data_IF_645543298947
#
_entry.id   IF_645543298947
#
_cell.length_a   1.000
_cell.length_b   1.000
_cell.length_c   1.000
_cell.angle_alpha   90.00
_cell.angle_beta   90.00
_cell.angle_gamma   90.00
#
_symmetry.space_group_name_H-M   'P 1'
#
loop_
_entity.id
_entity.type
_entity.pdbx_description
1 polymer ?
#
# COMPACT_ATOMS: atom_id res chain seq x y z
N UNK A 1 -13.32 7.71 6.35
CA UNK A 1 -14.85 8.17 6.94
C UNK A 1 -15.47 7.53 5.85
N UNK A 2 -16.76 7.27 5.75
CA UNK A 2 -17.67 7.92 4.72
C UNK A 2 -18.97 8.73 5.16
N UNK A 3 -19.44 9.50 4.21
CA UNK A 3 -20.25 10.83 4.48
C UNK A 3 -22.01 10.20 4.23
N UNK A 4 -22.59 10.72 4.45
CA UNK A 4 -24.23 10.33 4.60
C UNK A 4 -24.47 9.76 2.96
N UNK A 5 -23.71 10.11 1.86
CA UNK A 5 -24.03 9.37 0.74
C UNK A 5 -22.88 7.96 0.48
N UNK A 6 -22.44 7.42 1.47
CA UNK A 6 -21.41 6.72 1.28
C UNK A 6 -20.25 6.99 0.70
N UNK A 7 -19.44 7.97 0.55
CA UNK A 7 -18.05 8.08 0.15
C UNK A 7 -17.47 8.61 0.48
N UNK A 8 -16.21 8.11 0.43
CA UNK A 8 -15.05 8.25 1.05
C UNK A 8 -14.59 9.91 1.55
N UNK A 9 -14.34 9.97 2.64
CA UNK A 9 -14.45 11.90 3.01
C UNK A 9 -13.11 11.82 3.42
N UNK A 10 -12.31 12.72 2.85
CA UNK A 10 -10.64 13.70 3.16
C UNK A 10 -11.13 13.35 4.74
N UNK A 11 -10.37 12.84 5.77
CA UNK A 11 -10.16 13.21 7.18
C UNK A 11 -9.75 13.81 7.35
N UNK A 12 -8.55 14.23 6.73
CA UNK A 12 -7.68 15.48 7.37
C UNK A 12 -6.93 16.30 6.14
N UNK A 13 -6.34 17.19 5.98
CA UNK A 13 -5.36 17.35 5.05
C UNK A 13 -4.05 17.81 5.98
N UNK A 14 -2.91 17.35 5.69
CA UNK A 14 -1.63 17.62 6.68
C UNK A 14 -0.26 18.85 5.32
N UNK A 15 0.43 19.43 6.00
CA UNK A 15 1.40 19.95 5.01
C UNK A 15 2.38 19.77 5.68
N UNK A 16 3.31 18.74 4.75
CA UNK A 16 4.82 18.45 5.27
C UNK A 16 5.85 19.17 4.55
N UNK A 17 7.04 19.27 5.02
CA UNK A 17 8.33 20.22 3.73
C UNK A 17 8.85 18.56 2.99
N UNK A 18 8.81 17.72 3.48
CA UNK A 18 9.28 16.37 2.76
C UNK A 18 7.92 15.13 3.42
N UNK A 19 8.43 13.87 1.94
CA UNK A 19 7.91 12.94 2.26
C UNK A 19 8.78 11.97 3.11
N UNK A 20 8.39 11.94 4.53
CA UNK A 20 9.25 11.30 5.18
C UNK A 20 8.20 9.92 6.04
N UNK A 21 8.43 8.98 6.71
CA UNK A 21 7.77 8.39 7.44
C UNK A 21 7.30 8.98 8.71
N UNK A 22 8.47 9.87 9.61
CA UNK A 22 8.16 10.93 10.34
C UNK A 22 7.25 11.69 9.77
N UNK A 23 7.28 12.32 8.76
CA UNK A 23 5.86 13.34 8.97
C UNK A 23 4.64 12.52 8.55
N UNK A 24 4.82 11.55 8.05
CA UNK A 24 3.42 10.59 7.98
C UNK A 24 2.64 9.64 9.67
N UNK A 25 3.53 9.58 10.36
CA UNK A 25 3.45 9.47 11.93
C UNK A 25 2.79 10.89 12.48
N UNK A 26 3.61 11.83 12.30
CA UNK A 26 2.91 13.08 13.24
C UNK A 26 1.47 13.09 12.28
N UNK A 27 1.10 13.02 10.97
CA UNK A 27 -0.08 13.24 10.54
C UNK A 27 -0.63 12.78 11.13
N UNK A 28 -0.91 11.04 11.13
CA UNK A 28 -2.01 10.15 11.83
C UNK A 28 -1.85 9.93 13.11
N UNK A 29 -0.62 11.08 13.85
CA UNK A 29 -1.21 11.11 15.49
C UNK A 29 -1.83 12.23 15.70
N UNK A 30 -1.81 12.87 14.83
CA UNK A 30 -2.16 14.43 14.82
C UNK A 30 -4.01 14.36 14.21
N UNK A 31 -4.31 13.39 13.49
CA UNK A 31 -5.44 12.81 13.16
C UNK A 31 -6.62 12.21 14.07
N UNK A 32 -5.49 11.51 15.05
CA UNK A 32 -6.63 10.98 16.49
C UNK A 32 -6.28 11.72 17.33
N UNK A 33 -5.70 12.64 17.53
CA UNK A 33 -5.49 13.84 18.30
C UNK A 33 -6.94 14.70 18.61
N UNK A 34 -7.22 14.67 17.19
CA UNK A 34 -8.51 16.03 16.48
C UNK A 34 -9.67 14.54 16.46
N UNK A 35 -9.53 13.92 16.79
CA UNK A 35 -10.88 12.91 16.42
C UNK A 35 -11.21 12.26 18.06
N UNK A 36 -11.66 13.07 18.37
CA UNK A 36 -12.20 12.61 20.25
C UNK A 36 -13.60 11.04 19.89
N UNK A 37 -12.64 9.79 20.53
CA UNK A 37 -13.12 8.20 20.67
C UNK A 37 -12.64 7.40 19.67
N UNK A 38 -11.51 7.98 18.71
CA UNK A 38 -10.77 6.98 17.92
C UNK A 38 -9.02 6.71 18.33
N UNK A 39 -9.12 5.51 18.78
CA UNK A 39 -7.47 5.22 18.74
C UNK A 39 -6.43 4.76 17.70
N UNK A 40 -5.56 4.91 18.05
CA UNK A 40 -4.85 4.37 16.73
C UNK A 40 -4.95 2.76 16.79
N UNK A 41 -4.93 2.31 17.41
CA UNK A 41 -5.38 0.97 17.62
C UNK A 41 -6.80 0.48 16.69
N UNK A 42 -7.17 1.70 16.27
CA UNK A 42 -8.47 1.53 15.63
C UNK A 42 -8.41 1.47 14.33
N UNK A 43 -6.99 1.66 13.64
CA UNK A 43 -6.51 1.54 12.63
C UNK A 43 -6.06 0.28 12.29
N UNK A 44 -6.78 -0.20 10.92
CA UNK A 44 -6.37 -1.75 10.22
C UNK A 44 -5.91 -1.67 9.02
N UNK A 45 -5.67 -0.71 8.66
CA UNK A 45 -4.52 -0.75 7.35
C UNK A 45 -4.22 0.58 6.95
N UNK A 46 -3.31 0.66 6.63
CA UNK A 46 -2.26 1.76 6.03
C UNK A 46 -1.69 1.51 4.33
N UNK A 47 -2.24 2.38 3.35
CA UNK A 47 -2.37 1.93 2.34
C UNK A 47 -1.69 3.52 1.72
N UNK A 48 -0.47 2.91 1.04
CA UNK A 48 0.23 4.05 0.00
C UNK A 48 1.70 3.47 -0.70
N UNK A 49 2.17 4.37 -0.76
CA UNK A 49 3.58 3.89 -1.77
C UNK A 49 4.61 3.17 -0.99
N UNK A 50 5.70 2.92 -2.07
CA UNK A 50 6.76 1.44 -1.79
C UNK A 50 7.49 2.56 -0.16
N UNK A 51 7.12 3.48 0.08
CA UNK A 51 7.77 4.48 1.57
C UNK A 51 7.77 3.40 2.54
N UNK A 52 6.21 3.13 2.46
CA UNK A 52 6.09 2.16 3.34
C UNK A 52 6.25 0.86 3.46
N UNK A 53 7.15 0.31 2.76
CA UNK A 53 7.72 -0.95 2.58
C UNK A 53 8.35 -1.90 3.41
N UNK A 54 8.96 -0.95 4.46
CA UNK A 54 9.55 -1.45 5.69
C UNK A 54 8.55 -1.55 6.34
N UNK A 55 7.40 -1.15 6.70
CA UNK A 55 6.69 -1.32 7.96
C UNK A 55 6.79 -0.63 9.03
N UNK A 56 7.82 0.87 9.22
CA UNK A 56 8.25 1.62 10.10
C UNK A 56 7.52 2.33 10.74
N UNK A 57 6.70 2.67 9.91
CA UNK A 57 5.21 3.40 10.63
C UNK A 57 4.70 2.90 11.30
N UNK A 58 3.94 1.18 11.35
CA UNK A 58 3.41 1.11 12.31
C UNK A 58 4.32 0.76 13.42
N UNK A 59 5.79 0.16 13.76
CA UNK A 59 6.26 0.47 14.69
C UNK A 59 6.74 2.06 15.47
N UNK A 60 6.68 2.96 14.88
CA UNK A 60 6.75 4.20 15.42
C UNK A 60 5.32 4.42 16.13
N UNK A 61 4.18 4.18 15.47
CA UNK A 61 2.87 4.16 16.04
C UNK A 61 3.03 3.57 16.86
N UNK A 62 3.00 2.18 17.09
CA UNK A 62 3.27 1.10 18.29
C UNK A 62 2.01 0.47 18.06
N UNK A 63 1.46 0.04 16.84
CA UNK A 63 0.27 -0.64 16.03
C UNK A 63 0.46 -1.71 15.34
N UNK A 64 1.72 -2.13 15.38
CA UNK A 64 2.09 -3.27 14.74
C UNK A 64 0.58 -4.61 14.58
N UNK A 65 0.62 -4.85 16.05
CA UNK A 65 -0.45 -5.81 15.94
C UNK A 65 -1.15 -5.43 15.66
N UNK A 66 -2.20 -4.33 15.64
CA UNK A 66 -3.54 -3.80 14.79
C UNK A 66 -3.45 -3.10 13.85
N UNK A 67 -2.52 -3.01 13.36
CA UNK A 67 -2.65 -2.06 11.90
C UNK A 67 -1.51 -3.42 10.69
N UNK A 68 -2.32 -3.66 9.46
CA UNK A 68 -1.23 -3.96 8.29
C UNK A 68 -1.10 -2.25 7.69
N UNK A 69 0.40 -3.00 6.46
CA UNK A 69 0.59 -1.91 5.71
C UNK A 69 0.15 -2.31 4.51
N UNK A 70 -0.45 -2.07 3.47
CA UNK A 70 -0.76 -2.12 2.26
C UNK A 70 -0.17 -1.31 1.33
N UNK A 71 0.47 -1.84 0.10
CA UNK A 71 0.98 -1.24 -1.21
C UNK A 71 0.26 -0.83 -1.84
N UNK A 72 0.40 0.01 -2.61
CA UNK A 72 -0.61 0.76 -3.52
C UNK A 72 -0.19 -0.10 -4.79
N UNK A 73 -1.36 -0.79 -5.33
CA UNK A 73 -1.16 -1.62 -6.65
C UNK A 73 -0.60 -0.58 -7.82
N UNK A 74 -1.35 0.45 -8.07
CA UNK A 74 -0.65 1.28 -9.03
C UNK A 74 0.52 1.73 -9.28
N UNK A 75 1.43 2.09 -7.41
CA UNK A 75 2.71 2.48 -7.51
C UNK A 75 3.62 1.05 -7.47
N UNK A 76 2.75 -0.11 -7.56
CA UNK A 76 3.96 -1.19 -7.89
C UNK A 76 4.16 -1.12 -9.57
N UNK A 77 2.88 -1.70 -10.27
CA UNK A 77 3.06 -2.17 -11.49
C UNK A 77 3.11 -0.61 -12.83
N UNK A 78 2.90 0.85 -12.33
CA UNK A 78 2.84 1.43 -13.81
C UNK A 78 4.20 1.78 -14.12
N UNK A 79 4.13 1.97 -15.40
CA UNK A 79 5.37 1.97 -16.34
C UNK A 79 5.94 3.07 -15.82
N UNK A 80 5.49 4.14 -15.64
CA UNK A 80 5.77 5.79 -15.42
C UNK A 80 6.71 6.14 -14.11
N UNK A 81 5.54 5.90 -12.81
CA UNK A 81 6.06 5.98 -11.87
C UNK A 81 6.19 4.77 -10.80
N UNK A 82 5.65 3.60 -11.27
CA UNK A 82 6.08 1.90 -10.43
C UNK A 82 7.03 2.26 -10.17
N UNK A 83 7.59 1.03 -9.01
CA UNK A 83 8.50 0.71 -8.23
C UNK A 83 9.21 -0.08 -9.05
N UNK A 84 8.53 -1.00 -9.36
CA UNK A 84 8.65 -2.67 -10.43
C UNK A 84 9.50 -2.34 -11.54
N UNK A 85 8.88 -1.15 -12.47
CA UNK A 85 9.58 -0.93 -13.49
C UNK A 85 10.98 -0.26 -13.24
N UNK A 86 11.44 0.52 -12.57
CA UNK A 86 12.10 1.30 -11.75
C UNK A 86 13.50 0.08 -11.55
N UNK A 87 13.00 -0.75 -11.02
CA UNK A 87 13.89 -2.07 -10.35
C UNK A 87 14.42 -3.29 -11.22
N UNK A 88 13.27 -3.61 -11.92
CA UNK A 88 13.77 -3.96 -13.38
C UNK A 88 14.58 -3.88 -14.35
N UNK A 89 13.85 -2.29 -14.86
CA UNK A 89 14.33 -1.74 -15.88
C UNK A 89 13.08 -1.88 -17.21
N UNK A 90 12.72 -0.73 -18.12
CA UNK A 90 11.72 -0.77 -18.61
C UNK A 90 11.62 -2.51 -19.58
N UNK A 91 12.80 -2.85 -19.93
CA UNK A 91 12.38 -3.93 -20.92
C UNK A 91 12.42 -5.14 -20.14
N UNK A 92 13.08 -5.56 -19.54
CA UNK A 92 13.00 -6.69 -18.06
C UNK A 92 11.68 -6.36 -17.64
N UNK A 93 11.45 -5.64 -17.61
CA UNK A 93 9.62 -5.47 -16.85
C UNK A 93 8.55 -5.29 -17.52
N UNK A 94 8.91 -5.72 -18.90
CA UNK A 94 7.88 -5.47 -19.80
C UNK A 94 7.38 -7.24 -20.05
N UNK A 95 8.56 -7.85 -19.95
CA UNK A 95 8.32 -9.63 -20.14
C UNK A 95 8.19 -9.96 -18.39
N UNK A 96 7.94 -9.38 -17.44
CA UNK A 96 7.38 -9.37 -16.36
C UNK A 96 6.08 -9.13 -15.62
N UNK A 97 5.83 -7.86 -16.37
CA UNK A 97 4.71 -7.71 -15.88
C UNK A 97 2.94 -8.15 -15.77
N UNK A 98 3.36 -9.09 -16.78
CA UNK A 98 1.89 -10.14 -16.80
C UNK A 98 2.00 -11.38 -15.05
N UNK A 99 3.53 -11.83 -15.09
CA UNK A 99 3.62 -12.76 -13.91
C UNK A 99 3.63 -11.46 -12.64
N UNK A 100 4.12 -10.72 -12.74
CA UNK A 100 4.12 -9.57 -11.15
C UNK A 100 2.66 -8.98 -11.34
N UNK A 101 1.93 -8.95 -12.57
CA UNK A 101 0.44 -8.44 -12.13
C UNK A 101 -0.64 -9.45 -11.66
N UNK A 102 -0.14 -10.80 -12.10
CA UNK A 102 -1.08 -12.09 -11.63
C UNK A 102 -0.58 -12.13 -9.86
N UNK A 103 0.69 -12.07 -10.00
CA UNK A 103 0.99 -12.48 -8.16
C UNK A 103 0.28 -11.03 -7.13
N UNK A 104 0.52 -9.82 -7.80
CA UNK A 104 -0.75 -9.25 -6.96
C UNK A 104 -2.39 -9.17 -6.89
N UNK A 105 -2.76 -9.48 -8.23
CA UNK A 105 -4.35 -10.02 -8.39
C UNK A 105 -4.85 -11.30 -7.80
N UNK A 106 -4.15 -12.21 -7.57
CA UNK A 106 -4.37 -13.52 -7.41
C UNK A 106 -4.96 -13.11 -6.22
N UNK A 107 -6.46 -14.52 -6.40
CA UNK A 107 -7.04 -15.21 -4.94
C UNK A 107 -6.92 -16.16 -4.52
N UNK A 108 -5.75 -17.04 -5.28
CA UNK A 108 -5.60 -18.13 -4.04
C UNK A 108 -4.22 -17.87 -4.32
N UNK A 109 -3.47 -18.56 -2.88
CA UNK A 109 -1.94 -18.92 -3.61
C UNK A 109 -1.16 -19.95 -4.49
N UNK A 110 -2.01 -20.75 -4.70
CA UNK A 110 -1.51 -21.70 -6.50
C UNK A 110 -1.54 -20.54 -7.49
N UNK A 111 -2.60 -19.64 -7.24
CA UNK A 111 -2.49 -19.05 -8.42
C UNK A 111 -1.02 -18.42 -8.71
N UNK A 112 -0.85 -17.50 -7.51
CA UNK A 112 0.36 -16.97 -6.78
C UNK A 112 1.67 -17.48 -7.37
N UNK A 113 1.71 -18.47 -6.73
CA UNK A 113 3.03 -19.68 -6.88
C UNK A 113 3.24 -19.56 -8.12
N UNK A 114 2.51 -19.99 -8.84
CA UNK A 114 2.35 -20.33 -10.54
C UNK A 114 2.99 -19.23 -11.14
N UNK A 115 2.37 -17.89 -10.70
CA UNK A 115 2.57 -16.81 -11.37
C UNK A 115 4.54 -16.23 -10.77
N UNK A 116 4.70 -16.48 -9.69
CA UNK A 116 6.17 -16.07 -9.22
C UNK A 116 7.18 -17.58 -10.09
N UNK A 117 6.43 -18.80 -10.15
CA UNK A 117 7.50 -19.68 -10.90
C UNK A 117 7.59 -18.94 -12.71
N UNK A 118 6.74 -18.86 -13.08
CA UNK A 118 7.00 -18.03 -14.27
C UNK A 118 7.91 -16.57 -13.70
N UNK A 119 7.85 -15.91 -13.21
CA UNK A 119 8.81 -14.67 -13.31
C UNK A 119 10.02 -15.29 -13.34
N UNK A 120 10.77 -16.58 -12.10
CA UNK A 120 11.51 -16.75 -11.98
C UNK A 120 12.09 -17.31 -13.26
N UNK A 121 11.44 -18.19 -13.57
CA UNK A 121 11.46 -19.26 -15.19
C UNK A 121 12.18 -18.04 -16.10
N UNK A 122 11.51 -16.33 -16.23
CA UNK A 122 12.09 -15.26 -16.73
C UNK A 122 13.33 -15.03 -16.23
N UNK A 123 13.21 -15.10 -15.27
CA UNK A 123 14.51 -13.97 -14.55
C UNK A 123 15.66 -15.10 -14.86
N UNK A 124 15.81 -16.41 -14.92
CA UNK A 124 16.80 -17.94 -14.89
C UNK A 124 17.71 -17.41 -16.20
N UNK A 125 17.14 -17.14 -17.31
CA UNK A 125 17.80 -16.52 -18.62
C UNK A 125 18.44 -15.04 -18.70
N UNK A 126 18.17 -14.29 -17.62
CA UNK A 126 18.99 -13.09 -17.53
C UNK A 126 20.27 -13.18 -16.73
N UNK A 127 21.56 -12.61 -17.73
CA UNK A 127 22.60 -12.48 -17.00
C UNK A 127 22.88 -12.03 -15.82
N UNK A 128 22.13 -10.86 -15.14
CA UNK A 128 22.11 -10.45 -14.11
C UNK A 128 21.57 -11.02 -12.65
N UNK A 129 22.29 -11.59 -12.04
CA UNK A 129 21.01 -12.05 -10.60
C UNK A 129 20.85 -11.21 -9.47
N UNK A 130 21.29 -9.94 -9.94
CA UNK A 130 20.76 -9.22 -9.18
C UNK A 130 18.92 -9.17 -9.09
N UNK A 131 18.15 -9.06 -10.34
CA UNK A 131 17.04 -9.42 -10.61
C UNK A 131 16.16 -10.50 -9.84
N UNK A 132 17.34 -11.25 -9.99
CA UNK A 132 16.19 -12.84 -9.18
C UNK A 132 16.38 -12.73 -7.30
N UNK A 133 17.47 -12.03 -7.02
CA UNK A 133 17.57 -11.50 -5.90
C UNK A 133 16.92 -10.86 -5.03
N UNK A 134 16.23 -9.46 -6.28
CA UNK A 134 15.09 -8.48 -5.84
C UNK A 134 13.82 -9.50 -6.09
N UNK A 135 13.40 -10.35 -6.76
CA UNK A 135 12.33 -10.78 -6.73
C UNK A 135 12.35 -11.66 -5.14
N UNK A 136 13.38 -12.50 -5.11
CA UNK A 136 12.84 -13.53 -3.61
C UNK A 136 12.76 -11.92 -2.28
N UNK A 137 13.72 -11.64 -2.42
CA UNK A 137 13.95 -10.43 -1.30
C UNK A 137 12.83 -9.23 -0.88
N UNK A 138 12.61 -8.56 -2.33
CA UNK A 138 12.06 -7.62 -2.07
C UNK A 138 10.39 -7.36 -2.60
N UNK A 139 10.09 -8.88 -3.38
CA UNK A 139 8.60 -9.19 -3.83
C UNK A 139 8.11 -10.14 -3.36
N UNK A 140 8.40 -11.26 -2.82
CA UNK A 140 8.20 -12.66 -2.21
C UNK A 140 8.23 -12.68 -0.86
N UNK A 141 9.35 -12.39 -0.28
CA UNK A 141 9.26 -12.14 1.06
C UNK A 141 8.12 -11.08 1.71
N UNK A 142 8.20 -9.47 1.04
CA UNK A 142 6.92 -8.96 1.35
C UNK A 142 6.10 -9.10 0.45
N UNK A 143 5.26 -10.36 0.48
CA UNK A 143 4.09 -10.66 -0.34
C UNK A 143 2.71 -10.13 0.70
N UNK A 144 3.15 -9.85 1.71
CA UNK A 144 2.05 -9.50 2.66
C UNK A 144 1.48 -8.31 2.64
N UNK A 145 2.33 -7.23 1.84
CA UNK A 145 1.98 -6.04 1.89
C UNK A 145 1.07 -6.14 0.68
N UNK A 146 0.89 -7.21 -0.42
CA UNK A 146 0.36 -6.21 -2.03
C UNK A 146 -0.50 -7.33 -2.77
N UNK A 147 0.02 -8.96 -1.92
CA UNK A 147 -0.69 -9.89 -2.57
C UNK A 147 -2.11 -10.45 -2.10
N UNK A 148 -3.16 -10.19 -3.20
CA UNK A 148 -4.43 -10.02 -3.02
C UNK A 148 -5.07 -11.13 -2.29
N UNK A 149 -4.60 -12.69 -2.34
CA UNK A 149 -5.11 -13.80 -1.80
C UNK A 149 -4.63 -13.68 -0.07
N UNK A 150 -3.52 -12.70 0.32
CA UNK A 150 -3.47 -12.43 1.66
C UNK A 150 -4.12 -11.22 1.92
N UNK A 151 -4.36 -10.21 1.30
CA UNK A 151 -4.92 -9.31 2.09
C UNK A 151 -6.48 -9.17 2.29
N UNK A 152 -7.72 -10.01 1.22
CA UNK A 152 -8.31 -10.60 1.80
C UNK A 152 -8.82 -11.50 2.85
N UNK A 153 -7.93 -11.88 3.42
CA UNK A 153 -8.21 -12.69 4.75
C UNK A 153 -8.02 -11.92 6.05
N UNK A 154 -7.79 -10.70 5.84
CA UNK A 154 -8.32 -9.63 6.87
C UNK A 154 -9.44 -9.23 6.76
N UNK A 155 -9.76 -8.79 8.20
CA UNK A 155 -10.98 -8.57 8.59
C UNK A 155 -11.32 -6.91 8.14
N UNK A 156 -12.32 -6.84 7.64
CA UNK A 156 -11.89 -4.96 7.19
C UNK A 156 -11.66 -4.82 5.68
N UNK A 157 -10.87 -5.74 4.83
CA UNK A 157 -9.98 -4.96 3.45
C UNK A 157 -10.76 -4.82 2.87
N UNK A 158 -11.99 -4.51 2.95
CA UNK A 158 -12.99 -4.01 1.48
C UNK A 158 -12.55 -3.87 0.11
N UNK A 159 -11.69 -5.06 -0.29
CA UNK A 159 -11.31 -5.17 -1.55
C UNK A 159 -10.24 -3.56 -1.92
N UNK A 160 -9.98 -2.92 -0.71
CA UNK A 160 -9.07 -1.90 -1.40
C UNK A 160 -7.67 -2.47 -2.24
N UNK A 161 -7.40 -2.04 -3.31
CA UNK A 161 -6.38 -2.61 -3.91
C UNK A 161 -5.39 -1.19 -4.41
N UNK A 162 -5.18 -0.10 -3.92
CA UNK A 162 -4.99 1.40 -4.58
C UNK A 162 -5.59 1.97 -5.53
N UNK A 163 -6.34 2.54 -5.37
CA UNK A 163 -6.97 3.80 -6.81
C UNK A 163 -7.41 5.58 -7.01
N UNK A 164 -7.41 5.63 -7.89
CA UNK A 164 -8.04 7.27 -7.74
C UNK A 164 -8.28 8.38 -6.78
N UNK A 165 -8.86 7.47 -5.98
CA UNK A 165 -9.40 8.87 -4.40
C UNK A 165 -7.74 8.49 -3.68
N UNK A 166 -6.98 7.98 -3.83
CA UNK A 166 -5.87 8.33 -2.74
C UNK A 166 -4.89 9.63 -4.13
N UNK A 167 -5.23 8.78 -5.06
CA UNK A 167 -4.53 10.27 -6.45
C UNK A 167 -4.85 11.75 -6.35
N UNK A 168 -6.84 11.72 -6.65
CA UNK A 168 -7.11 12.79 -6.15
C UNK A 168 -6.85 13.75 -4.86
N UNK A 169 -6.65 12.84 -3.65
CA UNK A 169 -5.89 13.69 -2.41
C UNK A 169 -4.70 13.89 -2.41
N UNK A 170 -4.20 13.63 -3.44
CA UNK A 170 -2.67 13.94 -3.49
C UNK A 170 -2.31 15.07 -4.49
N UNK A 171 -3.70 15.53 -5.39
CA UNK A 171 -3.99 16.25 -6.28
C UNK A 171 -3.94 17.70 -6.73
N UNK A 172 -4.24 17.85 -4.86
CA UNK A 172 -4.58 19.42 -4.81
C UNK A 172 -3.87 20.49 -4.75
N UNK A 173 -2.41 20.38 -5.38
CA UNK A 173 -1.65 21.65 -4.86
C UNK A 173 -0.31 21.02 -6.13
N UNK A 174 0.27 20.56 -7.47
CA UNK A 174 0.67 20.57 -8.21
C UNK A 174 1.50 22.06 -8.70
N UNK A 175 0.93 22.73 -8.06
CA UNK A 175 2.03 24.07 -8.42
C UNK A 175 2.72 24.51 -7.34
N UNK A 176 4.14 24.44 -6.42
CA UNK A 176 5.07 24.83 -6.22
C UNK A 176 4.88 24.26 -4.42
N UNK A 177 3.69 23.43 -3.70
CA UNK A 177 3.65 22.60 -2.48
C UNK A 177 3.66 21.54 -2.49
N UNK A 178 4.15 20.32 -1.73
CA UNK A 178 3.68 19.23 -1.61
C UNK A 178 2.94 18.83 -0.70
N UNK A 179 1.38 18.90 -0.84
CA UNK A 179 0.43 18.59 0.27
C UNK A 179 0.11 16.63 -0.14
N UNK A 180 0.16 15.93 1.33
CA UNK A 180 0.13 15.24 1.41
C UNK A 180 -1.04 14.20 2.10
N UNK A 181 -2.15 13.46 1.68
CA UNK A 181 -3.34 13.13 2.20
C UNK A 181 -3.36 11.68 2.24
N UNK A 182 -3.44 11.45 3.52
CA UNK A 182 -3.46 10.07 4.06
C UNK A 182 -4.61 9.67 4.36
N UNK A 183 -5.22 8.46 3.53
CA UNK A 183 -6.65 8.07 3.91
C UNK A 183 -6.69 6.93 4.86
N UNK A 184 -6.71 7.63 6.14
CA UNK A 184 -6.44 6.79 7.29
C UNK A 184 -7.99 6.07 7.63
N UNK A 185 -8.40 5.14 7.38
CA UNK A 185 -9.55 4.41 7.57
C UNK A 185 -9.53 4.05 9.16
N UNK A 186 -10.17 4.56 9.80
CA UNK A 186 -10.65 4.05 11.01
C UNK A 186 -12.15 3.23 10.83
N UNK A 187 -12.41 1.96 11.33
CA UNK A 187 -13.68 1.62 11.41
C UNK A 187 -13.93 1.50 12.84
N UNK A 188 -14.59 2.21 13.57
CA UNK A 188 -15.11 2.18 14.80
C UNK A 188 -16.47 1.15 14.68
N UNK A 189 -16.81 -0.02 15.27
CA UNK A 189 -18.14 -0.60 15.15
C UNK A 189 -18.68 -0.12 16.11
N UNK A 190 -19.63 1.01 16.16
CA UNK A 190 -20.59 1.35 17.00
C UNK A 190 -21.16 -0.08 17.50
N UNK A 191 -21.25 -0.43 18.27
CA UNK A 191 -22.85 -1.01 19.18
C UNK A 191 -23.49 -0.81 19.56
N UNK A 192 -24.02 -0.16 19.14
CA UNK A 192 -25.53 0.52 18.99
C UNK A 192 -26.11 -1.03 20.45
N UNK A 193 -25.97 0.25 21.72
CA UNK A 193 -26.53 -0.75 23.03
C UNK A 193 -28.11 -0.41 22.47
N UNK A 194 -29.07 -1.07 22.28
CA UNK A 194 -30.48 -1.03 22.48
C UNK A 194 -30.95 -2.40 22.47
#
# INVERSE_FOLDING_TARGET
MLDGEKKVCLPCEGFTIRETIDGYVWLIESVVAMAPGRKLCDIKFIIGDGIFAAETILTKLGIEDTCHVILDHHHLLSLDIGSWPKAFGLNLFSHLKEDLTSMVKSTSLTAYEQALESARATLCNHPDQKHAKYLERHIHSKRHLYANHIIQKFAGHLNFQGNAPSERNHCISVRHVQCQALAVQAQTWQRERL
#
